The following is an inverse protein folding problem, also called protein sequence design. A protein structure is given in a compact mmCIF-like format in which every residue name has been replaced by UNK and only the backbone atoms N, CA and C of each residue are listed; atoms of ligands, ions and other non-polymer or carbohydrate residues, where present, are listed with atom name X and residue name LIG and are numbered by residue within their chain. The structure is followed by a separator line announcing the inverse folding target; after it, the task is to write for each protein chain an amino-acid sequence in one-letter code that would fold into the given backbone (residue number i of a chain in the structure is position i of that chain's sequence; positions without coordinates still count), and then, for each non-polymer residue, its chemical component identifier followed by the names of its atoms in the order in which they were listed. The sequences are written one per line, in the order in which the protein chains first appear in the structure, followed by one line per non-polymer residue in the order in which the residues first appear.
data_IF_650007834834
#
_entry.id   IF_650007834834
#
_cell.length_a   1.000
_cell.length_b   1.000
_cell.length_c   1.000
_cell.angle_alpha   90.00
_cell.angle_beta   90.00
_cell.angle_gamma   90.00
#
_symmetry.space_group_name_H-M   'P 1'
#
loop_
_entity.id
_entity.type
_entity.pdbx_description
1 polymer ?
#
# COMPACT_ATOMS: atom_id res chain seq x y z
N UNK A 1 11.33 2.10 -18.64
CA UNK A 1 10.15 2.72 -18.83
C UNK A 1 8.75 1.21 -18.18
N UNK A 2 7.80 1.98 -17.42
CA UNK A 2 7.26 1.08 -16.95
C UNK A 2 6.30 0.35 -18.20
N UNK A 3 5.64 -0.98 -18.34
CA UNK A 3 4.73 -0.63 -19.78
C UNK A 3 3.43 -1.24 -19.04
N UNK A 4 2.39 0.11 -19.18
CA UNK A 4 1.10 -0.07 -18.81
C UNK A 4 0.42 -1.48 -19.47
N UNK A 5 -0.15 -2.25 -18.66
CA UNK A 5 -0.88 -3.33 -19.56
C UNK A 5 -2.37 -2.96 -19.29
N UNK A 6 -3.25 -3.10 -20.61
CA UNK A 6 -4.67 -3.25 -20.36
C UNK A 6 -5.42 -4.24 -19.57
N UNK A 7 -5.90 -3.68 -18.28
CA UNK A 7 -6.74 -4.24 -17.49
C UNK A 7 -8.23 -3.80 -17.41
N UNK A 8 -9.44 -5.06 -17.43
CA UNK A 8 -10.37 -4.78 -17.69
C UNK A 8 -10.81 -5.36 -16.49
N UNK A 9 -11.99 -4.56 -15.61
CA UNK A 9 -12.55 -4.37 -14.24
C UNK A 9 -13.87 -4.39 -13.86
N UNK A 10 -14.75 -4.12 -12.88
CA UNK A 10 -16.17 -3.90 -12.96
C UNK A 10 -15.63 -2.67 -11.24
N UNK A 11 -16.57 -1.96 -11.79
CA UNK A 11 -16.38 -1.13 -10.20
C UNK A 11 -18.00 -0.31 -10.43
N UNK A 12 -18.41 -0.48 -9.25
CA UNK A 12 -19.70 0.22 -8.65
C UNK A 12 -19.52 1.63 -9.41
N UNK A 13 -20.67 1.78 -10.25
CA UNK A 13 -21.51 3.10 -11.02
C UNK A 13 -21.11 4.49 -10.59
N UNK A 14 -22.04 4.93 -9.32
CA UNK A 14 -21.35 5.90 -8.37
C UNK A 14 -20.21 6.52 -8.17
N UNK A 15 -19.24 5.57 -7.92
CA UNK A 15 -17.27 5.52 -7.13
C UNK A 15 -16.87 5.77 -8.73
N UNK A 16 -17.28 4.86 -10.14
CA UNK A 16 -16.57 5.45 -11.52
C UNK A 16 -17.03 6.51 -11.62
N UNK A 17 -18.21 7.32 -11.51
CA UNK A 17 -18.41 8.83 -11.61
C UNK A 17 -17.89 9.61 -10.62
N UNK A 18 -18.02 9.69 -9.56
CA UNK A 18 -16.77 10.24 -8.77
C UNK A 18 -15.32 10.06 -9.08
N UNK A 19 -15.13 8.87 -9.43
CA UNK A 19 -13.49 9.06 -9.93
C UNK A 19 -13.25 9.83 -11.52
N UNK A 20 -14.32 9.80 -11.91
CA UNK A 20 -13.96 10.35 -13.40
C UNK A 20 -13.74 11.88 -13.22
N UNK A 21 -14.88 12.79 -12.33
CA UNK A 21 -15.33 14.12 -12.07
C UNK A 21 -13.82 14.21 -11.09
N UNK A 22 -13.27 13.46 -9.87
CA UNK A 22 -11.88 14.07 -9.41
C UNK A 22 -10.85 13.60 -10.40
N UNK A 23 -10.67 12.95 -11.33
CA UNK A 23 -9.81 13.04 -12.12
C UNK A 23 -9.88 13.95 -13.28
N UNK A 24 -11.01 14.45 -13.97
CA UNK A 24 -11.23 15.66 -14.69
C UNK A 24 -10.63 16.98 -13.74
N UNK A 25 -11.05 16.90 -12.32
CA UNK A 25 -10.86 18.48 -11.54
C UNK A 25 -9.12 18.37 -11.35
N UNK A 26 -8.69 17.50 -10.65
CA UNK A 26 -7.01 17.17 -11.28
C UNK A 26 -6.50 17.30 -12.68
N UNK A 27 -7.20 17.34 -13.42
CA UNK A 27 -6.54 17.03 -14.78
C UNK A 27 -5.62 15.84 -15.15
N UNK A 28 -6.01 14.74 -14.23
CA UNK A 28 -4.83 13.59 -14.43
C UNK A 28 -5.96 12.29 -15.13
N UNK A 29 -4.87 11.56 -15.31
CA UNK A 29 -5.54 10.18 -15.92
C UNK A 29 -6.00 9.24 -14.87
N UNK A 30 -7.28 7.97 -15.48
CA UNK A 30 -7.95 7.81 -14.47
C UNK A 30 -6.85 6.35 -14.26
N UNK A 31 -6.05 6.23 -15.51
CA UNK A 31 -5.26 4.91 -15.05
C UNK A 31 -4.28 5.55 -13.97
N UNK A 32 -3.89 6.27 -14.02
CA UNK A 32 -2.55 6.86 -13.29
C UNK A 32 -3.39 6.45 -11.59
N UNK A 33 -4.43 7.78 -11.27
CA UNK A 33 -5.13 7.38 -9.81
C UNK A 33 -5.06 6.05 -9.58
N UNK A 34 -5.96 5.07 -10.46
CA UNK A 34 -6.18 3.70 -10.23
C UNK A 34 -4.99 3.15 -9.66
N UNK A 35 -3.65 3.13 -10.69
CA UNK A 35 -2.56 2.75 -10.49
C UNK A 35 -1.81 3.26 -8.66
N UNK A 36 -1.92 4.34 -8.54
CA UNK A 36 -1.99 5.31 -7.36
C UNK A 36 -2.44 4.24 -5.97
N UNK A 37 -3.73 4.62 -6.33
CA UNK A 37 -4.58 3.60 -5.13
C UNK A 37 -4.58 2.24 -5.07
N UNK A 38 -3.83 1.63 -6.37
CA UNK A 38 -3.58 0.10 -5.71
C UNK A 38 -1.89 -0.40 -5.31
N UNK A 39 -0.97 0.50 -5.89
CA UNK A 39 0.06 1.06 -4.74
C UNK A 39 -0.43 0.95 -3.50
N UNK A 40 -0.93 1.71 -3.26
CA UNK A 40 -1.57 2.54 -1.65
C UNK A 40 -1.77 1.04 -0.62
N UNK A 41 -3.07 0.15 -1.61
CA UNK A 41 -3.81 -0.52 -1.13
C UNK A 41 -2.73 -1.89 -0.96
N UNK A 42 -1.54 -2.26 -2.01
CA UNK A 42 -0.58 -3.35 -2.00
C UNK A 42 0.24 -2.96 -0.61
N UNK A 43 0.85 -1.44 -0.84
CA UNK A 43 1.62 -1.01 0.48
C UNK A 43 1.25 -1.18 1.61
N UNK A 44 0.22 -0.82 1.83
CA UNK A 44 -0.70 -0.66 3.03
C UNK A 44 -0.86 -2.77 3.67
N UNK A 45 -1.27 -3.32 2.76
CA UNK A 45 -0.95 -4.90 3.28
C UNK A 45 -0.10 -5.35 3.08
N UNK A 46 1.09 -4.77 2.46
CA UNK A 46 2.76 -5.73 2.68
C UNK A 46 3.57 -5.00 4.14
N UNK A 47 3.22 -3.83 4.32
CA UNK A 47 3.07 -3.24 5.86
C UNK A 47 2.67 -3.75 6.90
N UNK A 48 1.77 -4.14 7.29
CA UNK A 48 1.26 -5.21 8.19
C UNK A 48 2.64 -6.72 8.62
N UNK A 49 2.91 -7.65 7.64
CA UNK A 49 3.49 -8.51 7.65
C UNK A 49 5.12 -7.72 7.91
N UNK A 50 5.67 -7.15 7.28
CA UNK A 50 7.13 -6.25 7.67
C UNK A 50 6.80 -5.69 8.61
N UNK A 51 5.90 -4.94 9.09
CA UNK A 51 6.01 -4.52 10.23
C UNK A 51 6.29 -5.33 12.00
N UNK A 52 5.06 -6.35 11.72
CA UNK A 52 5.38 -7.84 12.26
C UNK A 52 6.69 -7.89 12.20
N UNK A 53 7.49 -8.17 11.35
CA UNK A 53 8.68 -8.83 11.07
C UNK A 53 9.70 -8.09 11.63
N UNK A 54 9.65 -6.57 11.67
CA UNK A 54 10.73 -5.86 11.97
C UNK A 54 10.48 -5.58 13.57
N UNK A 55 9.03 -5.86 14.20
CA UNK A 55 8.92 -6.18 15.36
C UNK A 55 9.17 -7.11 16.40
N UNK A 56 8.97 -8.41 15.70
CA UNK A 56 9.21 -9.60 16.52
C UNK A 56 11.39 -9.24 16.28
N UNK A 57 11.62 -8.98 15.54
CA UNK A 57 13.44 -8.84 15.31
C UNK A 57 13.92 -8.02 16.15
N UNK A 58 12.86 -6.97 16.27
CA UNK A 58 13.35 -5.92 17.54
C UNK A 58 12.91 -6.21 18.82
N UNK A 59 12.14 -6.89 19.05
CA UNK A 59 11.97 -7.78 20.61
C UNK A 59 12.96 -8.65 20.47
N UNK A 60 13.50 -9.47 19.61
CA UNK A 60 14.18 -10.76 19.88
C UNK A 60 15.74 -9.87 20.37
N UNK A 61 16.27 -8.60 19.54
CA UNK A 61 16.87 -8.23 20.34
C UNK A 61 17.46 -7.38 21.85
N UNK A 62 16.17 -6.69 22.17
CA UNK A 62 15.58 -6.59 23.33
C UNK A 62 15.52 -7.11 24.61
N UNK A 63 15.37 -8.59 24.11
CA UNK A 63 15.01 -9.83 24.90
C UNK A 63 16.61 -10.58 25.52
N UNK A 64 17.67 -10.30 24.00
CA UNK A 64 18.91 -10.45 24.41
C UNK A 64 19.64 -9.71 25.03
N UNK A 65 19.03 -8.28 25.08
CA UNK A 65 20.00 -7.08 25.77
C UNK A 65 19.69 -7.63 27.62
N UNK A 66 18.41 -8.15 28.00
CA UNK A 66 18.16 -8.25 28.84
C UNK A 66 18.53 -9.13 29.61
N UNK A 67 18.91 -10.70 28.40
CA UNK A 67 19.41 -11.33 29.20
C UNK A 67 20.91 -11.26 29.62
N UNK A 68 21.79 -10.28 28.78
CA UNK A 68 23.04 -9.79 28.76
C UNK A 68 22.93 -9.04 30.29
N UNK A 69 21.96 -8.26 30.28
CA UNK A 69 22.26 -7.70 31.69
C UNK A 69 21.37 -8.26 33.09
N UNK A 70 20.90 -9.55 33.26
CA UNK A 70 20.23 -10.23 33.90
C UNK A 70 21.54 -10.87 34.70
N UNK A 71 23.01 -11.01 34.14
CA UNK A 71 23.99 -11.83 34.42
C UNK A 71 25.11 -10.54 35.07
#
# INVERSE_FOLDING_TARGET
MSTAKKFSSKMDEKVLEELREFAQQENRDISSLLTEAVKDLLNKKRIKPVFQAVSDEAFDEFDEALEDLAK
#
